data_IF_389467407967
#
_entry.id   IF_389467407967
#
_cell.length_a   1.000
_cell.length_b   1.000
_cell.length_c   1.000
_cell.angle_alpha   90.00
_cell.angle_beta   90.00
_cell.angle_gamma   90.00
#
_symmetry.space_group_name_H-M   'P 1'
#
loop_
_entity.id
_entity.type
_entity.pdbx_description
1 polymer ?
#
# COMPACT_ATOMS: atom_id res chain seq x y z
N UNK A 1 11.60 7.33 21.51
CA UNK A 1 10.73 6.28 20.41
C UNK A 1 9.22 6.22 21.02
N UNK A 2 8.59 6.27 20.28
CA UNK A 2 7.12 5.50 20.70
C UNK A 2 6.86 4.18 20.54
N UNK A 3 7.06 3.16 21.52
CA UNK A 3 6.64 2.02 21.57
C UNK A 3 5.41 1.29 21.13
N UNK A 4 5.23 1.55 20.21
CA UNK A 4 3.64 0.50 19.67
C UNK A 4 2.97 -0.39 20.63
N UNK A 5 2.34 -0.32 20.93
CA UNK A 5 1.42 -1.21 22.16
C UNK A 5 0.92 -2.41 21.68
N UNK A 6 0.07 -3.12 22.15
CA UNK A 6 0.45 -4.39 21.64
C UNK A 6 -0.61 -4.30 20.82
N UNK A 7 -1.94 -3.88 21.47
CA UNK A 7 -3.56 -3.20 21.02
C UNK A 7 -3.07 -2.71 19.15
N UNK A 8 -2.06 -2.12 19.01
CA UNK A 8 -1.81 -1.23 17.61
C UNK A 8 -1.05 -2.52 16.98
N UNK A 9 0.27 -3.46 17.38
CA UNK A 9 0.72 -4.31 16.67
C UNK A 9 -0.10 -5.28 16.14
N UNK A 10 -1.28 -5.74 16.79
CA UNK A 10 -2.67 -6.63 16.35
C UNK A 10 -3.27 -5.93 15.56
N UNK A 11 -3.60 -4.68 15.71
CA UNK A 11 -4.59 -3.99 14.39
C UNK A 11 -3.35 -4.12 13.10
N UNK A 12 -2.05 -3.74 12.84
CA UNK A 12 -1.33 -3.80 11.89
C UNK A 12 -1.11 -5.09 11.34
N UNK A 13 -1.15 -6.09 12.27
CA UNK A 13 -0.69 -7.62 12.01
C UNK A 13 -2.48 -7.95 10.90
N UNK A 14 -3.87 -7.66 11.49
CA UNK A 14 -5.01 -7.47 11.00
C UNK A 14 -5.05 -7.51 9.28
N UNK A 15 -4.58 -5.58 9.43
CA UNK A 15 -4.89 -5.15 8.31
C UNK A 15 -3.43 -5.96 6.93
N UNK A 16 -2.54 -6.15 7.71
CA UNK A 16 -1.71 -6.70 6.39
C UNK A 16 -2.06 -8.20 6.15
N UNK A 17 -2.78 -9.08 6.92
CA UNK A 17 -3.57 -10.30 6.87
C UNK A 17 -4.61 -10.23 6.00
N UNK A 18 -5.56 -8.84 5.96
CA UNK A 18 -6.95 -8.50 4.83
C UNK A 18 -6.22 -8.52 3.61
N UNK A 19 -4.95 -7.21 3.93
CA UNK A 19 -4.41 -7.10 2.10
C UNK A 19 -4.01 -8.01 1.17
N UNK A 20 -3.03 -9.01 2.13
CA UNK A 20 -2.80 -10.86 1.09
C UNK A 20 -4.15 -11.05 0.77
N UNK A 21 -4.84 -11.39 1.92
CA UNK A 21 -6.58 -12.01 1.47
C UNK A 21 -7.19 -11.69 -0.02
N UNK A 22 -7.36 -9.98 -0.44
CA UNK A 22 -7.75 -9.24 -1.02
C UNK A 22 -6.55 -9.48 -2.53
N UNK A 23 -5.38 -9.56 -1.98
CA UNK A 23 -4.61 -9.68 -3.21
C UNK A 23 -4.54 -11.52 -3.68
N UNK A 24 -4.72 -12.07 -3.10
CA UNK A 24 -4.88 -13.68 -2.94
C UNK A 24 -6.13 -13.60 -3.95
N UNK A 25 -7.50 -13.18 -3.44
CA UNK A 25 -8.46 -13.13 -4.61
C UNK A 25 -8.83 -12.18 -5.37
N UNK A 26 -8.43 -11.32 -5.49
CA UNK A 26 -8.30 -10.38 -7.18
C UNK A 26 -7.39 -10.00 -7.84
N UNK A 27 -5.61 -10.44 -7.27
CA UNK A 27 -4.97 -10.36 -7.77
C UNK A 27 -4.24 -9.28 -8.45
N UNK A 28 -3.67 -9.01 -9.37
CA UNK A 28 -3.90 -7.40 -10.45
C UNK A 28 -4.87 -6.22 -9.96
N UNK A 29 -5.96 -6.48 -10.02
CA UNK A 29 -7.17 -5.50 -10.05
C UNK A 29 -7.18 -5.05 -8.07
N UNK A 30 -6.78 -5.67 -7.34
CA UNK A 30 -6.44 -5.15 -5.88
C UNK A 30 -5.35 -4.32 -5.91
N UNK A 31 -4.06 -5.01 -6.59
CA UNK A 31 -2.86 -3.93 -6.69
C UNK A 31 -2.94 -2.71 -7.23
N UNK A 32 -3.93 -2.59 -8.61
CA UNK A 32 -4.04 -1.43 -8.98
C UNK A 32 -5.08 -0.86 -8.43
N UNK A 33 -5.88 -1.33 -7.32
CA UNK A 33 -6.74 -0.36 -6.88
C UNK A 33 -5.95 0.09 -4.84
N UNK A 34 -5.14 -1.07 -4.75
CA UNK A 34 -4.27 -0.20 -3.67
C UNK A 34 -2.88 1.07 -4.41
N UNK A 35 -2.85 0.70 -5.33
CA UNK A 35 -1.33 2.13 -5.80
C UNK A 35 -2.19 3.17 -6.29
N UNK A 36 -4.01 3.08 -6.56
CA UNK A 36 -4.50 4.44 -7.47
C UNK A 36 -4.65 5.07 -5.09
N UNK A 37 -5.29 4.35 -4.52
CA UNK A 37 -5.34 5.18 -3.08
C UNK A 37 -4.45 5.85 -2.45
N UNK A 38 -2.98 4.75 -3.09
CA UNK A 38 -1.57 5.46 -2.04
C UNK A 38 -1.23 6.67 -2.71
N UNK A 39 -1.54 6.76 -4.45
CA UNK A 39 -0.62 7.82 -5.16
C UNK A 39 -1.96 9.08 -5.08
N UNK A 40 -3.24 8.98 -4.53
CA UNK A 40 -4.35 9.97 -3.69
C UNK A 40 -3.64 10.30 -2.61
N UNK A 41 -3.56 9.52 -1.84
CA UNK A 41 -2.73 9.83 -0.48
C UNK A 41 -1.41 10.85 -0.49
N UNK A 42 -0.48 10.24 -1.49
CA UNK A 42 0.53 11.02 -1.84
C UNK A 42 0.47 12.07 -1.93
N UNK A 43 -0.43 12.21 -3.05
CA UNK A 43 -0.79 13.50 -3.90
C UNK A 43 -1.59 14.55 -2.96
N UNK A 44 -2.20 14.57 -1.49
CA UNK A 44 -2.56 14.86 -0.95
C UNK A 44 -1.56 14.98 0.16
N UNK A 45 -0.81 14.80 0.28
CA UNK A 45 0.82 14.92 1.18
C UNK A 45 1.70 16.20 0.20
N UNK A 46 1.19 16.31 -0.90
CA UNK A 46 2.19 17.13 -1.66
C UNK A 46 2.94 16.74 -2.66
N UNK A 47 3.28 15.24 -2.69
CA UNK A 47 4.22 14.46 -3.25
C UNK A 47 3.99 13.66 -4.45
N UNK A 48 4.79 14.12 -5.50
CA UNK A 48 4.63 13.63 -7.15
C UNK A 48 4.82 12.29 -6.76
N UNK A 49 4.21 11.09 -7.57
CA UNK A 49 4.57 9.97 -7.65
C UNK A 49 5.07 9.61 -9.12
N UNK A 50 5.02 10.60 -10.23
CA UNK A 50 5.57 10.59 -11.07
C UNK A 50 7.33 10.17 -11.29
N UNK A 51 8.04 10.85 -10.37
CA UNK A 51 9.42 10.10 -9.90
C UNK A 51 9.59 9.46 -9.23
N UNK A 52 8.95 8.31 -9.19
CA UNK A 52 8.49 7.09 -7.70
C UNK A 52 8.30 5.63 -9.01
N UNK A 53 7.52 5.68 -9.78
CA UNK A 53 7.82 5.24 -10.85
C UNK A 53 8.37 4.26 -11.52
N UNK A 54 8.85 3.15 -11.23
CA UNK A 54 10.28 2.24 -11.78
C UNK A 54 10.09 2.04 -13.48
N UNK A 55 10.60 2.87 -13.94
CA UNK A 55 10.43 2.76 -15.05
C UNK A 55 11.00 1.41 -15.70
N UNK A 56 10.13 1.02 -16.26
CA UNK A 56 10.03 -0.23 -17.37
C UNK A 56 11.41 -0.22 -17.77
N UNK A 57 12.63 -0.81 -17.00
CA UNK A 57 13.85 -1.17 -18.52
C UNK A 57 13.40 -2.16 -19.79
N UNK A 58 12.66 -1.54 -20.78
CA UNK A 58 12.59 -1.90 -22.29
C UNK A 58 14.03 -2.94 -22.60
N UNK A 59 13.55 -4.11 -22.40
CA UNK A 59 14.63 -5.36 -22.99
C UNK A 59 14.00 -5.94 -23.66
#
# INVERSE_FOLDING_TARGET
MNEMTEQEQKQIALEKFAAIQRIKKYGMEELEYQEKLVRAELHNLGISTEELELKRDER
#
